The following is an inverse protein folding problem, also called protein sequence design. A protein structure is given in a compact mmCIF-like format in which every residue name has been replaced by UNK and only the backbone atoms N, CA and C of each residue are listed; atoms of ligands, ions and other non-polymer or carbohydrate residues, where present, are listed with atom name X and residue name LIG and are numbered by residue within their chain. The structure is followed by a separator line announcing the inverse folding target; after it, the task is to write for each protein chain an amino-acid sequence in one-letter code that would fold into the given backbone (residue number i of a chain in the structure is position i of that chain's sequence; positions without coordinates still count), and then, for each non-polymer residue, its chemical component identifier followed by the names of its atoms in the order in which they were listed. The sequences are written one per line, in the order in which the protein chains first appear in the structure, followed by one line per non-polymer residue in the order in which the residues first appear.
data_IF_594138062599
#
_entry.id   IF_594138062599
#
_cell.length_a   1.000
_cell.length_b   1.000
_cell.length_c   1.000
_cell.angle_alpha   90.00
_cell.angle_beta   90.00
_cell.angle_gamma   90.00
#
_symmetry.space_group_name_H-M   'P 1'
#
loop_
_entity.id
_entity.type
_entity.pdbx_description
1 polymer ?
#
# COMPACT_ATOMS: atom_id res chain seq x y z
N UNK A 1 -35.41 -36.48 8.85
CA UNK A 1 -34.17 -35.52 7.83
C UNK A 1 -33.60 -35.54 6.38
N UNK A 2 -35.07 -34.51 5.77
CA UNK A 2 -34.76 -35.18 4.50
C UNK A 2 -33.32 -34.28 4.25
N UNK A 3 -32.07 -34.75 3.95
CA UNK A 3 -31.00 -34.06 3.10
C UNK A 3 -31.53 -33.56 1.76
N UNK A 4 -31.56 -32.66 1.25
CA UNK A 4 -31.84 -32.02 0.09
C UNK A 4 -30.89 -31.98 -0.43
N UNK A 5 -30.00 -33.11 -1.37
CA UNK A 5 -28.96 -33.25 -2.33
C UNK A 5 -29.10 -31.66 -3.54
N UNK A 6 -28.17 -31.03 -3.71
CA UNK A 6 -28.04 -30.24 -4.65
C UNK A 6 -28.10 -31.08 -6.04
N UNK A 7 -29.19 -29.81 -6.96
CA UNK A 7 -29.56 -30.49 -8.27
C UNK A 7 -28.01 -30.51 -8.94
N UNK A 8 -27.93 -31.42 -10.13
CA UNK A 8 -26.64 -31.47 -10.69
C UNK A 8 -26.44 -29.81 -11.64
N UNK A 9 -27.62 -29.62 -11.80
CA UNK A 9 -27.51 -27.98 -12.76
C UNK A 9 -27.13 -27.34 -11.91
N UNK A 10 -27.72 -26.96 -10.68
CA UNK A 10 -27.12 -26.13 -10.08
C UNK A 10 -25.84 -26.01 -9.14
N UNK A 11 -25.23 -27.22 -9.62
CA UNK A 11 -23.65 -26.91 -9.38
C UNK A 11 -22.96 -26.81 -10.57
N UNK A 12 -23.33 -27.10 -11.69
CA UNK A 12 -23.12 -26.32 -13.02
C UNK A 12 -22.71 -24.70 -12.72
N UNK A 13 -24.60 -24.33 -12.36
CA UNK A 13 -24.38 -22.86 -12.40
C UNK A 13 -23.42 -22.25 -11.52
N UNK A 14 -22.97 -22.31 -10.40
CA UNK A 14 -22.35 -22.48 -9.54
C UNK A 14 -20.62 -22.14 -9.75
N UNK A 15 -20.11 -23.29 -10.34
CA UNK A 15 -18.90 -23.68 -11.06
C UNK A 15 -18.65 -22.56 -12.20
N UNK A 16 -19.81 -22.79 -12.84
CA UNK A 16 -19.76 -21.20 -13.93
C UNK A 16 -19.61 -19.45 -13.38
N UNK A 17 -20.06 -19.87 -12.44
CA UNK A 17 -20.52 -18.32 -11.52
C UNK A 17 -19.05 -18.03 -11.25
N UNK A 18 -18.43 -19.04 -10.25
CA UNK A 18 -16.99 -18.43 -10.01
C UNK A 18 -15.95 -18.38 -11.17
N UNK A 19 -16.40 -19.39 -12.01
CA UNK A 19 -15.12 -19.46 -13.77
C UNK A 19 -15.18 -17.75 -13.80
N UNK A 20 -16.25 -16.99 -13.82
CA UNK A 20 -16.38 -15.77 -14.16
C UNK A 20 -16.18 -14.48 -13.71
N UNK A 21 -16.34 -15.26 -11.90
CA UNK A 21 -15.38 -14.28 -10.95
C UNK A 21 -13.90 -14.51 -11.33
N UNK A 22 -14.01 -15.44 -11.22
CA UNK A 22 -12.04 -15.60 -10.99
C UNK A 22 -11.46 -15.25 -12.61
N UNK A 23 -12.30 -15.12 -13.83
CA UNK A 23 -11.38 -14.71 -14.61
C UNK A 23 -11.70 -13.00 -14.99
N UNK A 24 -12.67 -12.31 -14.48
CA UNK A 24 -12.96 -10.84 -13.82
C UNK A 24 -11.64 -10.60 -12.82
N UNK A 25 -11.61 -10.93 -12.12
CA UNK A 25 -10.07 -10.99 -10.80
C UNK A 25 -9.22 -11.16 -11.71
N UNK A 26 -8.48 -12.01 -12.32
CA UNK A 26 -6.95 -12.24 -13.31
C UNK A 26 -6.92 -11.24 -14.26
N UNK A 27 -8.18 -11.09 -15.16
CA UNK A 27 -7.85 -10.15 -16.65
C UNK A 27 -7.81 -8.37 -15.52
N UNK A 28 -8.06 -8.43 -14.42
CA UNK A 28 -7.83 -6.83 -13.84
C UNK A 28 -6.91 -7.00 -12.97
N UNK A 29 -5.62 -7.77 -12.89
CA UNK A 29 -4.77 -8.05 -12.57
C UNK A 29 -3.61 -7.58 -13.47
N UNK A 30 -4.03 -8.53 -14.67
CA UNK A 30 -3.33 -8.20 -15.44
C UNK A 30 -2.83 -7.14 -16.38
N UNK A 31 -3.97 -6.40 -16.31
CA UNK A 31 -3.89 -5.09 -16.60
C UNK A 31 -3.30 -3.83 -15.94
N UNK A 32 -3.19 -4.41 -14.74
CA UNK A 32 -2.43 -3.22 -13.88
C UNK A 32 -0.76 -3.93 -14.42
N UNK A 33 -0.52 -4.82 -14.55
CA UNK A 33 0.72 -5.23 -15.02
C UNK A 33 1.19 -4.43 -16.27
N UNK A 34 0.72 -4.43 -17.29
CA UNK A 34 0.77 -3.95 -18.66
C UNK A 34 0.66 -2.29 -18.43
N UNK A 35 0.27 -1.76 -17.91
CA UNK A 35 1.12 -0.31 -18.12
C UNK A 35 2.36 -0.41 -17.37
N UNK A 36 3.56 0.27 -18.10
CA UNK A 36 4.27 0.37 -17.47
C UNK A 36 4.36 2.28 -17.18
N UNK A 37 3.50 2.27 -16.03
CA UNK A 37 3.03 3.45 -15.40
C UNK A 37 4.09 3.79 -14.73
N UNK A 38 5.54 4.74 -14.43
CA UNK A 38 6.20 4.97 -13.76
C UNK A 38 5.82 4.55 -12.20
N UNK A 39 6.05 4.07 -11.47
CA UNK A 39 5.59 3.91 -9.90
C UNK A 39 5.93 5.00 -9.31
N UNK A 40 4.80 5.89 -8.74
CA UNK A 40 4.75 7.26 -8.26
C UNK A 40 4.60 6.89 -6.74
N UNK A 41 4.67 7.81 -6.07
CA UNK A 41 3.77 8.18 -4.44
C UNK A 41 2.14 8.23 -5.00
N UNK A 42 1.82 8.44 -5.96
CA UNK A 42 0.58 8.30 -5.77
C UNK A 42 -0.53 7.12 -6.28
N UNK A 43 0.44 6.16 -6.77
CA UNK A 43 -0.11 4.85 -7.65
C UNK A 43 0.47 3.40 -7.26
N UNK A 44 1.51 3.91 -6.01
CA UNK A 44 2.16 2.89 -5.66
C UNK A 44 1.44 1.65 -3.87
N UNK A 45 0.52 2.51 -3.67
CA UNK A 45 -0.28 1.82 -3.00
C UNK A 45 -1.02 0.83 -3.92
N UNK A 46 -1.65 1.08 -4.80
CA UNK A 46 -2.58 0.67 -5.54
C UNK A 46 -1.80 -0.63 -6.27
N UNK A 47 -0.94 -0.26 -6.57
CA UNK A 47 0.05 -1.22 -7.12
C UNK A 47 0.79 -2.06 -6.15
N UNK A 48 0.62 -1.93 -4.83
CA UNK A 48 1.17 -3.22 -4.02
C UNK A 48 0.05 -4.13 -3.61
N UNK A 49 -1.61 -3.34 -3.25
CA UNK A 49 -2.69 -3.90 -4.00
C UNK A 49 -2.48 -5.19 -4.78
N UNK A 50 -2.66 -4.49 -5.83
CA UNK A 50 -2.41 -5.57 -6.96
C UNK A 50 -1.63 -6.48 -6.91
N UNK A 51 -0.52 -6.75 -6.15
CA UNK A 51 0.40 -7.63 -5.94
C UNK A 51 -0.29 -9.45 -5.17
N UNK A 52 -0.59 -10.03 -5.67
CA UNK A 52 -0.50 -10.98 -4.91
C UNK A 52 -0.23 -11.36 -3.62
N UNK A 53 -0.23 -12.15 -2.97
CA UNK A 53 -0.09 -12.06 -1.46
C UNK A 53 -0.68 -12.74 -0.51
N UNK A 54 0.15 -13.61 0.71
CA UNK A 54 -0.83 -14.45 1.53
C UNK A 54 -0.63 -13.46 2.76
N UNK A 55 -0.16 -12.52 3.42
CA UNK A 55 0.58 -11.90 4.37
C UNK A 55 0.07 -10.29 3.70
N UNK A 56 1.44 -10.08 3.14
CA UNK A 56 1.48 -8.73 2.82
C UNK A 56 2.69 -8.48 1.49
N UNK A 57 2.07 -7.08 1.11
CA UNK A 57 3.88 -6.63 -0.02
C UNK A 57 3.67 -5.38 0.58
N UNK A 58 5.48 -5.15 0.55
CA UNK A 58 5.86 -4.10 0.99
C UNK A 58 7.05 -3.80 0.11
N UNK A 59 6.97 -2.14 -0.13
CA UNK A 59 8.00 -1.52 -0.27
C UNK A 59 9.00 -0.88 0.44
N UNK A 60 10.52 -1.17 0.39
CA UNK A 60 11.51 -1.59 1.26
C UNK A 60 12.59 -0.56 0.96
N UNK A 61 13.02 0.38 1.05
CA UNK A 61 14.08 1.08 0.81
C UNK A 61 14.84 1.46 1.52
N UNK A 62 16.43 1.47 1.34
CA UNK A 62 17.58 1.53 2.13
C UNK A 62 18.52 2.50 1.87
N UNK A 63 19.38 3.33 2.99
CA UNK A 63 20.25 4.35 2.88
C UNK A 63 19.76 5.62 2.24
N UNK A 64 20.25 5.93 1.20
CA UNK A 64 19.51 7.24 0.41
C UNK A 64 18.49 6.94 -0.75
N UNK A 65 17.92 5.75 -0.22
CA UNK A 65 16.27 5.37 -1.14
C UNK A 65 16.44 5.39 -2.53
N UNK A 66 18.09 5.72 -3.38
CA UNK A 66 17.30 5.03 -4.66
C UNK A 66 17.28 4.19 -5.39
N UNK A 67 17.42 3.16 -4.15
CA UNK A 67 16.92 1.95 -4.57
C UNK A 67 16.23 1.34 -3.37
N UNK A 68 15.19 0.68 -4.35
CA UNK A 68 13.74 0.57 -2.95
C UNK A 68 13.14 -1.24 -3.96
N UNK A 69 13.08 -2.18 -2.53
CA UNK A 69 12.74 -3.46 -3.03
C UNK A 69 11.12 -3.65 -2.45
N UNK A 70 10.91 -4.37 -3.50
CA UNK A 70 9.58 -5.10 -3.29
C UNK A 70 9.45 -6.84 -2.53
N UNK A 71 9.00 -6.40 -1.12
CA UNK A 71 9.21 -7.45 -0.73
C UNK A 71 7.13 -8.24 -0.48
N UNK A 72 7.03 -9.40 -0.90
CA UNK A 72 6.10 -10.33 -0.92
C UNK A 72 6.48 -11.19 0.12
N UNK A 73 5.64 -11.03 1.44
CA UNK A 73 5.84 -12.28 2.04
C UNK A 73 6.83 -11.99 2.78
N UNK A 74 7.83 -11.27 2.88
CA UNK A 74 9.01 -11.39 3.30
C UNK A 74 10.39 -11.66 2.37
N UNK A 75 9.58 -11.90 0.57
CA UNK A 75 10.56 -12.28 0.64
C UNK A 75 10.80 -10.94 -1.04
N UNK A 76 12.10 -10.99 -1.24
CA UNK A 76 12.57 -9.48 -2.22
C UNK A 76 11.62 -10.87 -3.77
N UNK A 77 11.16 -9.49 -4.21
CA UNK A 77 10.55 -9.60 -5.44
C UNK A 77 11.12 -9.45 -6.53
N UNK A 78 11.08 -7.89 -6.68
CA UNK A 78 11.53 -7.17 -7.15
C UNK A 78 12.67 -5.81 -6.88
N UNK A 79 13.43 -4.69 -7.54
CA UNK A 79 13.77 -3.87 -7.14
C UNK A 79 13.61 -2.85 -8.29
N UNK A 80 13.85 -1.60 -7.86
CA UNK A 80 12.74 -0.31 -8.63
C UNK A 80 13.70 0.64 -8.06
N UNK A 81 14.59 1.17 -9.06
CA UNK A 81 15.28 1.99 -9.02
C UNK A 81 14.46 3.79 -9.26
N UNK A 82 15.47 4.73 -8.35
CA UNK A 82 15.06 5.97 -8.81
C UNK A 82 13.58 6.73 -8.86
N UNK A 83 12.89 5.91 -7.85
CA UNK A 83 11.15 5.76 -7.11
C UNK A 83 11.69 7.12 -6.13
N UNK A 84 12.48 7.07 -5.01
CA UNK A 84 12.47 8.02 -3.98
C UNK A 84 13.95 8.42 -4.22
N UNK A 85 14.25 9.49 -3.22
CA UNK A 85 15.67 9.87 -3.06
C UNK A 85 15.63 10.38 -1.67
N UNK A 86 16.48 10.83 -0.84
CA UNK A 86 16.77 10.94 0.78
C UNK A 86 16.14 12.21 1.10
N UNK A 87 14.71 12.64 0.38
CA UNK A 87 14.15 14.14 0.75
C UNK A 87 13.05 13.66 1.37
N UNK A 88 12.82 12.55 1.11
CA UNK A 88 11.34 11.46 1.98
C UNK A 88 11.47 11.77 3.09
N UNK A 89 10.60 12.21 3.48
CA UNK A 89 10.31 12.09 4.92
C UNK A 89 8.45 11.44 5.38
N UNK A 90 7.87 10.54 6.31
CA UNK A 90 7.16 9.87 6.64
C UNK A 90 6.73 10.13 8.18
N UNK A 91 5.39 11.02 8.18
CA UNK A 91 5.17 10.62 9.72
C UNK A 91 3.56 10.13 9.98
N UNK A 92 3.61 9.76 11.03
CA UNK A 92 2.26 9.13 11.78
C UNK A 92 1.72 9.78 12.47
N UNK A 93 0.20 9.80 12.72
CA UNK A 93 -0.54 10.94 13.07
C UNK A 93 -0.99 10.03 15.07
N UNK A 94 -0.58 11.23 16.22
CA UNK A 94 -0.90 10.95 17.04
C UNK A 94 -2.42 11.92 17.68
N UNK A 95 -2.81 11.29 18.39
CA UNK A 95 -4.18 12.29 18.42
C UNK A 95 -3.70 12.95 19.57
N UNK A 96 -2.54 13.20 20.13
CA UNK A 96 -2.53 14.47 21.00
C UNK A 96 -1.21 15.80 20.43
N UNK A 97 -0.58 15.01 19.44
CA UNK A 97 0.66 15.85 18.97
C UNK A 97 0.41 16.55 17.45
N UNK A 98 -0.71 15.43 16.77
CA UNK A 98 -0.83 15.60 15.23
C UNK A 98 0.15 14.71 14.51
N UNK A 99 0.43 15.39 13.30
CA UNK A 99 1.52 14.39 12.49
C UNK A 99 2.86 14.40 12.96
N UNK A 100 3.40 13.46 13.63
CA UNK A 100 5.33 13.34 13.76
C UNK A 100 5.61 12.87 13.07
N UNK A 101 7.12 13.06 12.86
CA UNK A 101 7.92 12.47 11.96
C UNK A 101 8.35 10.83 12.45
N UNK A 102 8.75 9.65 11.54
CA UNK A 102 8.42 8.58 12.04
C UNK A 102 10.13 8.59 12.04
N UNK A 103 10.73 8.13 12.88
CA UNK A 103 12.15 7.78 13.43
C UNK A 103 12.46 6.48 12.35
N UNK A 104 13.73 7.01 11.53
CA UNK A 104 14.08 5.84 10.68
C UNK A 104 14.85 4.70 11.16
N UNK A 105 13.98 3.06 10.88
CA UNK A 105 14.42 2.20 11.46
C UNK A 105 16.08 1.64 11.22
N UNK A 106 16.62 0.59 12.16
CA UNK A 106 17.59 0.42 11.28
C UNK A 106 17.76 -1.15 11.07
N UNK A 107 17.93 -1.29 9.48
CA UNK A 107 18.15 -3.37 9.04
C UNK A 107 19.79 -3.30 9.19
N UNK A 108 19.63 -4.91 9.24
CA UNK A 108 20.82 -6.20 9.47
C UNK A 108 20.80 -6.60 8.10
N UNK A 109 21.74 -6.28 7.13
CA UNK A 109 21.83 -7.42 5.89
C UNK A 109 22.68 -8.95 6.25
N UNK A 110 22.27 -9.77 5.54
CA UNK A 110 23.24 -11.09 5.58
C UNK A 110 24.28 -11.12 6.06
N UNK A 111 25.12 -10.08 6.25
CA UNK A 111 26.44 -9.93 6.28
C UNK A 111 26.14 -9.31 7.43
N UNK A 112 25.64 -8.98 8.06
CA UNK A 112 25.29 -8.37 9.90
C UNK A 112 25.95 -7.15 9.61
N UNK A 113 25.81 -6.23 8.25
CA UNK A 113 26.27 -4.47 8.30
C UNK A 113 24.87 -4.15 7.96
N UNK A 114 25.46 -2.87 9.24
CA UNK A 114 24.22 -1.88 9.42
C UNK A 114 23.58 -1.36 8.17
N UNK A 115 22.22 -1.05 7.92
CA UNK A 115 21.76 -0.16 7.22
C UNK A 115 20.45 0.54 7.27
N UNK A 116 20.45 1.81 7.06
CA UNK A 116 19.31 2.53 7.78
C UNK A 116 17.98 2.82 6.36
N UNK A 117 16.96 2.41 7.38
CA UNK A 117 15.92 1.97 6.39
C UNK A 117 15.23 3.64 6.15
N UNK A 118 15.20 3.50 5.08
CA UNK A 118 15.06 5.40 4.38
C UNK A 118 13.47 5.64 4.43
N UNK A 119 12.52 4.67 3.87
CA UNK A 119 11.72 4.52 3.55
C UNK A 119 10.56 3.07 3.57
N UNK A 120 10.10 2.90 4.53
CA UNK A 120 8.90 1.62 4.28
C UNK A 120 7.17 1.96 4.30
N UNK A 121 6.96 0.70 3.34
CA UNK A 121 5.24 1.21 3.24
C UNK A 121 5.03 -0.27 3.20
N UNK A 122 3.99 -0.98 3.96
CA UNK A 122 3.35 -1.90 3.95
C UNK A 122 1.83 -2.16 3.62
N UNK A 123 1.33 -2.95 2.91
CA UNK A 123 -0.07 -3.66 2.96
C UNK A 123 -0.46 -5.05 2.97
N UNK A 124 -1.25 -5.38 3.90
CA UNK A 124 -1.74 -6.41 4.08
C UNK A 124 -2.62 -7.18 3.59
N UNK A 125 -2.79 -8.56 3.28
CA UNK A 125 -3.48 -9.19 2.94
C UNK A 125 -5.27 -8.44 2.70
N UNK A 126 -5.43 -7.71 3.46
CA UNK A 126 -6.78 -7.31 3.16
C UNK A 126 -6.80 -5.93 2.31
N UNK A 127 -5.23 -5.20 2.03
CA UNK A 127 -5.55 -4.35 1.22
C UNK A 127 -5.21 -3.12 1.83
N UNK A 128 -5.56 -2.92 3.43
CA UNK A 128 -4.96 -2.09 4.30
C UNK A 128 -3.76 -1.79 4.65
N UNK A 129 -3.40 -0.58 4.07
CA UNK A 129 -1.57 0.20 4.06
C UNK A 129 -1.27 0.79 5.65
N UNK A 130 -0.12 1.29 5.36
CA UNK A 130 0.47 1.94 6.81
C UNK A 130 -0.27 3.50 6.81
N UNK A 131 -0.97 3.97 7.76
CA UNK A 131 -1.77 5.09 8.19
C UNK A 131 -0.48 5.92 8.52
N UNK A 132 -0.02 6.84 7.46
CA UNK A 132 1.43 7.84 7.11
C UNK A 132 0.92 9.04 6.16
N UNK A 133 1.72 9.90 6.51
CA UNK A 133 1.62 11.15 5.67
C UNK A 133 2.99 10.97 5.01
N UNK A 134 3.15 11.54 4.10
CA UNK A 134 4.68 11.30 3.30
C UNK A 134 4.70 12.52 2.52
N UNK A 135 6.23 13.20 2.73
CA UNK A 135 6.57 14.17 2.46
C UNK A 135 7.87 13.97 1.16
N UNK A 136 7.55 14.22 -0.05
CA UNK A 136 8.26 14.36 -1.14
C UNK A 136 8.65 15.38 -2.26
N UNK A 137 9.40 16.23 -2.27
CA UNK A 137 9.39 17.15 -3.54
C UNK A 137 8.18 18.12 -3.05
N UNK A 138 8.51 18.42 -1.83
CA UNK A 138 6.96 20.12 -1.49
C UNK A 138 5.86 19.56 -1.62
N UNK A 139 5.08 17.71 -1.66
CA UNK A 139 4.21 17.62 -1.64
C UNK A 139 4.40 16.81 -0.24
N UNK A 140 2.87 16.78 -0.14
CA UNK A 140 2.24 15.86 0.98
C UNK A 140 1.12 14.63 0.62
N UNK A 141 1.50 13.36 0.44
CA UNK A 141 1.22 12.07 0.06
C UNK A 141 0.39 11.94 1.46
N UNK A 142 -1.20 11.56 1.65
CA UNK A 142 -2.15 10.89 2.87
C UNK A 142 -2.15 9.83 2.44
N UNK A 143 -1.45 8.28 2.65
CA UNK A 143 -1.83 6.94 2.97
C UNK A 143 -2.47 6.30 3.70
N UNK A 144 -3.82 7.54 4.38
CA UNK A 144 -4.22 6.86 5.80
C UNK A 144 -5.67 6.61 4.52
N UNK A 145 -6.01 6.76 3.78
CA UNK A 145 -7.22 6.52 3.29
C UNK A 145 -7.37 4.74 2.49
N UNK A 146 -8.29 4.69 3.03
CA UNK A 146 -8.48 2.85 2.60
C UNK A 146 -9.15 2.39 1.16
N UNK A 147 -10.02 3.02 0.52
CA UNK A 147 -10.39 2.92 -0.63
C UNK A 147 -10.61 4.17 -1.42
N UNK A 148 -10.03 5.09 -1.62
CA UNK A 148 -10.00 6.52 -2.45
C UNK A 148 -8.47 6.52 -2.62
N UNK A 149 -8.34 7.13 -3.89
CA UNK A 149 -7.35 7.55 -4.46
C UNK A 149 -6.18 8.76 -3.39
N UNK A 150 -4.84 8.33 -3.22
CA UNK A 150 -4.51 8.65 -2.38
C UNK A 150 -4.46 10.62 -2.60
N UNK A 151 -5.00 11.58 -1.37
CA UNK A 151 -4.91 12.55 -1.66
C UNK A 151 -3.62 13.22 -1.49
N UNK A 152 -3.54 14.72 -1.98
CA UNK A 152 -2.10 14.78 -2.37
C UNK A 152 -2.20 16.15 -1.96
N UNK A 153 -1.65 17.24 -1.02
CA UNK A 153 -1.76 18.46 -0.23
C UNK A 153 -0.64 19.12 -0.60
N UNK A 154 -0.55 20.06 -1.15
CA UNK A 154 0.97 21.69 -1.30
C UNK A 154 1.54 21.71 0.00
N UNK A 155 0.41 21.75 1.36
CA UNK A 155 1.42 21.73 2.83
C UNK A 155 0.62 20.70 3.55
N UNK A 156 1.68 20.88 4.60
CA UNK A 156 1.46 19.64 6.01
C UNK A 156 -0.02 20.60 6.40
N UNK A 157 -0.05 21.85 6.98
CA UNK A 157 -1.18 22.48 7.38
C UNK A 157 -2.38 22.56 6.58
N UNK A 158 -2.31 22.19 4.97
CA UNK A 158 -3.71 21.45 4.49
C UNK A 158 -3.95 20.20 4.61
N UNK A 159 -3.03 18.92 4.84
CA UNK A 159 -3.29 17.49 5.45
C UNK A 159 -3.77 17.65 6.96
N UNK A 160 -3.41 18.44 8.04
CA UNK A 160 -3.87 19.02 8.83
C UNK A 160 -5.25 19.19 8.69
N UNK A 161 -5.66 20.33 8.15
CA UNK A 161 -7.20 20.41 7.92
C UNK A 161 -7.69 20.15 7.30
N UNK A 162 -7.70 18.85 6.59
CA UNK A 162 -8.29 17.50 5.95
C UNK A 162 -9.11 16.49 6.33
N UNK A 163 -7.51 16.56 7.94
CA UNK A 163 -7.89 15.52 8.77
C UNK A 163 -8.88 15.92 9.61
N UNK A 164 -8.40 17.31 10.37
CA UNK A 164 -9.64 17.51 11.02
C UNK A 164 -11.13 17.81 10.72
N UNK A 165 -11.32 18.18 9.27
CA UNK A 165 -12.66 18.34 8.81
C UNK A 165 -12.96 16.81 8.50
N UNK A 166 -12.59 15.89 8.50
CA UNK A 166 -12.90 14.05 9.12
C UNK A 166 -13.33 13.54 10.07
N UNK A 167 -12.71 14.20 11.12
CA UNK A 167 -12.75 13.83 12.62
C UNK A 167 -13.91 14.68 13.21
N UNK A 168 -14.52 15.81 12.88
CA UNK A 168 -15.53 16.65 12.67
C UNK A 168 -16.74 16.16 12.32
N UNK A 169 -16.92 15.21 10.89
CA UNK A 169 -18.07 14.90 9.93
C UNK A 169 -18.11 13.76 11.48
N UNK A 170 -17.28 12.98 11.74
CA UNK A 170 -17.47 11.40 12.35
C UNK A 170 -18.24 11.62 13.85
N UNK A 171 -17.82 12.93 14.46
CA UNK A 171 -18.06 13.43 15.97
C UNK A 171 -19.95 14.18 15.81
N UNK A 172 -20.21 14.26 14.56
CA UNK A 172 -21.96 14.86 14.81
C UNK A 172 -22.65 13.43 14.88
#
# INVERSE_FOLDING_TARGET
MKRKAFSLIELMIVIMIIGVIYTLAITNFAKLSDKSSMLTLSNFKEYLIGIPHAKSAKIFCLDDCSQCDILVDGNKTKTIENFLDDSVRVYGYDFSYGFMEVQKEVYFNIDNVEENVCFSYEVDKNGVGNQVLIEFKDKFYDMSTYFTKTPIYDSMQDAVEAREALVREVMK
#
